data_IF_062114756909
#
_entry.id   IF_062114756909
#
_cell.length_a   1.000
_cell.length_b   1.000
_cell.length_c   1.000
_cell.angle_alpha   90.00
_cell.angle_beta   90.00
_cell.angle_gamma   90.00
#
_symmetry.space_group_name_H-M   'P 1'
#
loop_
_entity.id
_entity.type
_entity.pdbx_description
1 polymer ?
#
# COMPACT_ATOMS: atom_id res chain seq x y z
N UNK A 1 -7.53 13.11 12.83
CA UNK A 1 -7.99 13.30 11.28
C UNK A 1 -9.37 13.88 11.74
N UNK A 2 -9.73 14.49 10.35
CA UNK A 2 -11.06 15.38 10.62
C UNK A 2 -11.97 14.30 9.50
N UNK A 3 -13.06 14.14 10.57
CA UNK A 3 -14.19 12.84 9.92
C UNK A 3 -14.53 12.65 8.81
N UNK A 4 -14.51 14.16 7.73
CA UNK A 4 -15.12 14.14 6.29
C UNK A 4 -14.01 13.18 5.33
N UNK A 5 -12.54 13.11 6.11
CA UNK A 5 -12.11 12.69 5.53
C UNK A 5 -11.71 11.05 5.03
N UNK A 6 -11.98 10.71 6.45
CA UNK A 6 -12.73 9.26 7.15
C UNK A 6 -13.63 8.67 6.40
N UNK A 7 -14.53 9.31 6.48
CA UNK A 7 -16.17 9.06 5.72
C UNK A 7 -15.37 9.15 4.07
N UNK A 8 -14.99 10.23 3.45
CA UNK A 8 -14.94 10.47 1.68
C UNK A 8 -13.80 8.29 1.56
N UNK A 9 -12.87 8.55 2.71
CA UNK A 9 -12.26 7.23 2.36
C UNK A 9 -12.92 6.12 2.42
N UNK A 10 -13.65 5.83 3.32
CA UNK A 10 -14.76 4.98 3.59
C UNK A 10 -15.65 4.43 2.39
N UNK A 11 -16.01 5.53 1.44
CA UNK A 11 -17.03 5.69 0.41
C UNK A 11 -15.97 5.20 -0.43
N UNK A 12 -15.22 5.47 -0.77
CA UNK A 12 -14.28 5.10 -1.97
C UNK A 12 -13.29 3.37 -1.60
N UNK A 13 -13.30 2.89 -0.31
CA UNK A 13 -13.17 1.78 0.08
C UNK A 13 -14.56 1.07 -0.11
N UNK A 14 -15.40 1.01 0.01
CA UNK A 14 -16.91 -0.01 0.54
C UNK A 14 -17.21 0.14 -1.15
N UNK A 15 -17.03 0.62 -2.40
CA UNK A 15 -16.96 1.10 -3.88
C UNK A 15 -15.95 -0.22 -4.47
N UNK A 16 -14.75 -0.61 -4.00
CA UNK A 16 -14.19 -1.66 -4.38
C UNK A 16 -14.84 -3.02 -4.88
N UNK A 17 -14.67 -3.72 -5.60
CA UNK A 17 -15.59 -5.56 -5.87
C UNK A 17 -15.02 -5.85 -6.65
N UNK A 18 -13.63 -6.65 -5.88
CA UNK A 18 -12.82 -7.65 -6.13
C UNK A 18 -12.79 -8.97 -5.47
N UNK A 19 -12.02 -10.04 -6.23
CA UNK A 19 -12.09 -11.30 -5.28
C UNK A 19 -10.55 -11.15 -4.26
N UNK A 20 -10.69 -11.92 -3.53
CA UNK A 20 -8.90 -12.04 -2.77
C UNK A 20 -8.28 -12.63 -4.21
N UNK A 21 -6.81 -12.31 -3.66
CA UNK A 21 -5.54 -12.61 -5.06
C UNK A 21 -4.69 -12.71 -4.28
N UNK A 22 -3.67 -13.29 -4.99
CA UNK A 22 -2.31 -13.55 -4.00
C UNK A 22 -1.30 -13.07 -4.71
N UNK A 23 -0.49 -12.06 -3.80
CA UNK A 23 0.96 -11.16 -3.91
C UNK A 23 1.72 -12.29 -4.02
N UNK A 24 2.79 -12.32 -4.81
CA UNK A 24 4.26 -12.98 -4.78
C UNK A 24 5.39 -11.61 -4.33
N UNK A 25 6.14 -11.75 -3.20
CA UNK A 25 7.69 -11.39 -3.10
C UNK A 25 8.79 -12.33 -3.66
N UNK A 26 9.69 -11.84 -4.11
CA UNK A 26 10.73 -12.74 -4.62
C UNK A 26 12.15 -11.97 -4.34
N UNK A 27 11.77 -10.30 -4.56
CA UNK A 27 12.94 -9.51 -4.78
C UNK A 27 12.72 -8.84 -3.49
N UNK A 28 14.26 -8.67 -2.84
CA UNK A 28 14.90 -7.43 -2.22
C UNK A 28 15.05 -6.18 -2.61
N UNK A 29 15.33 -5.26 -2.02
CA UNK A 29 16.03 -3.82 -2.77
C UNK A 29 15.70 -2.82 -1.95
N UNK A 30 16.58 -1.47 -2.53
CA UNK A 30 16.09 -0.82 -2.23
C UNK A 30 15.72 0.56 -2.85
N UNK A 31 14.99 1.68 -2.69
CA UNK A 31 14.69 2.97 -3.64
C UNK A 31 15.93 3.83 -3.14
N UNK A 32 15.22 4.86 -3.51
CA UNK A 32 15.80 6.22 -3.02
C UNK A 32 14.98 6.92 -2.04
N UNK A 33 16.15 6.64 -0.76
CA UNK A 33 15.49 7.75 0.10
C UNK A 33 15.09 9.06 0.08
N UNK A 34 14.76 9.74 1.39
CA UNK A 34 14.47 10.67 1.41
C UNK A 34 16.03 11.65 1.21
N UNK A 35 16.35 13.03 0.84
CA UNK A 35 17.11 13.33 1.15
C UNK A 35 18.02 13.65 1.91
N UNK A 36 19.27 14.29 1.97
CA UNK A 36 19.64 14.03 3.34
C UNK A 36 19.16 15.78 4.14
N UNK A 37 18.56 15.78 5.18
CA UNK A 37 18.07 16.80 6.21
C UNK A 37 18.93 17.26 7.07
N UNK A 38 19.49 18.74 7.16
CA UNK A 38 19.53 19.16 8.89
C UNK A 38 21.24 17.99 9.07
N UNK A 39 21.66 18.04 8.01
CA UNK A 39 23.18 17.47 8.14
C UNK A 39 23.66 15.83 8.12
N UNK A 40 21.63 15.13 8.86
CA UNK A 40 21.57 13.53 8.76
C UNK A 40 22.16 13.00 7.42
N UNK A 41 22.73 11.66 7.47
CA UNK A 41 22.96 10.66 5.93
C UNK A 41 21.85 10.25 5.44
N UNK A 42 21.70 10.54 4.36
CA UNK A 42 19.76 10.01 3.74
C UNK A 42 19.89 8.33 4.41
N UNK A 43 19.06 7.98 4.69
CA UNK A 43 18.01 7.03 4.90
C UNK A 43 17.56 6.31 3.98
N UNK A 44 17.66 5.10 3.29
CA UNK A 44 16.98 4.26 2.55
C UNK A 44 16.32 2.98 2.93
N UNK A 45 15.37 2.70 2.30
CA UNK A 45 14.35 1.81 2.56
C UNK A 45 15.11 0.77 2.15
N UNK A 46 14.74 -0.87 3.22
CA UNK A 46 15.09 -2.17 2.15
C UNK A 46 13.63 -2.44 2.08
N UNK A 47 13.45 -2.83 0.74
CA UNK A 47 12.22 -3.38 0.88
C UNK A 47 12.06 -4.57 0.23
N UNK A 48 11.13 -5.55 0.64
CA UNK A 48 10.08 -6.30 -0.53
C UNK A 48 9.70 -5.81 -1.60
N UNK A 49 9.56 -6.35 -2.85
CA UNK A 49 8.87 -5.54 -4.18
C UNK A 49 7.77 -6.73 -4.24
N UNK A 50 6.56 -6.49 -4.25
CA UNK A 50 5.34 -7.00 -4.32
C UNK A 50 5.35 -7.02 -5.61
N UNK A 51 4.82 -8.31 -6.09
CA UNK A 51 4.42 -8.43 -7.49
C UNK A 51 2.72 -8.95 -7.83
N UNK A 52 2.22 -8.94 -8.69
CA UNK A 52 0.90 -9.32 -9.04
C UNK A 52 -0.10 -8.09 -9.48
N UNK A 53 -0.83 -8.73 -10.37
CA UNK A 53 -1.82 -7.85 -10.90
C UNK A 53 -3.12 -6.97 -10.71
N UNK A 54 -3.62 -7.79 -9.66
CA UNK A 54 -4.65 -7.88 -9.05
C UNK A 54 -4.41 -6.40 -7.51
N UNK A 55 -2.96 -6.40 -7.58
CA UNK A 55 -2.65 -5.15 -6.36
C UNK A 55 -2.71 -3.78 -7.43
N UNK A 56 -2.66 -3.72 -8.87
CA UNK A 56 -2.48 -2.45 -9.53
C UNK A 56 -3.58 -2.82 -9.72
N UNK A 57 -4.55 -3.50 -9.72
CA UNK A 57 -6.27 -3.16 -10.23
C UNK A 57 -6.89 -3.00 -8.36
N UNK A 58 -6.51 -2.86 -7.32
CA UNK A 58 -7.05 -2.53 -6.35
C UNK A 58 -6.90 -1.37 -6.15
N UNK A 59 -5.35 -0.97 -6.20
CA UNK A 59 -4.39 0.73 -6.34
C UNK A 59 -5.48 1.63 -7.51
N UNK A 60 -5.60 0.95 -8.25
CA UNK A 60 -6.92 1.91 -9.44
C UNK A 60 -8.26 1.95 -9.22
N UNK A 61 -8.56 0.81 -8.38
CA UNK A 61 -9.94 1.12 -7.91
C UNK A 61 -10.16 1.93 -6.99
N UNK A 62 -9.15 1.71 -6.05
CA UNK A 62 -9.06 2.97 -4.65
C UNK A 62 -9.09 4.33 -5.16
N UNK A 63 -7.58 4.32 -6.31
CA UNK A 63 -7.73 5.49 -6.57
C UNK A 63 -8.67 6.36 -7.77
N UNK A 64 -9.79 5.67 -8.38
CA UNK A 64 -10.93 6.30 -8.67
C UNK A 64 -12.01 6.28 -7.78
N UNK A 65 -12.50 5.27 -7.04
CA UNK A 65 -13.25 5.81 -5.22
C UNK A 65 -12.81 7.17 -5.04
N UNK A 66 -11.58 7.22 -4.78
CA UNK A 66 -10.54 8.50 -3.88
C UNK A 66 -11.25 9.52 -4.81
N UNK A 67 -10.73 9.31 -6.39
CA UNK A 67 -11.31 11.07 -6.73
C UNK A 67 -12.63 10.99 -6.53
N UNK A 68 -13.29 9.89 -7.08
CA UNK A 68 -14.94 10.25 -7.33
C UNK A 68 -15.40 10.96 -5.84
N UNK A 69 -14.40 10.90 -4.35
CA UNK A 69 -14.83 11.28 -2.96
C UNK A 69 -13.96 12.89 -3.26
N UNK A 70 -13.64 13.40 -4.11
CA UNK A 70 -12.83 14.70 -3.52
C UNK A 70 -11.76 14.40 -3.24
N UNK A 71 -10.68 13.20 -3.01
CA UNK A 71 -9.37 12.70 -2.34
C UNK A 71 -8.70 12.72 -3.86
N UNK A 72 -7.63 12.97 -3.46
CA UNK A 72 -5.82 12.99 -3.67
C UNK A 72 -5.86 11.70 -3.93
N UNK A 73 -5.35 10.63 -5.17
CA UNK A 73 -4.80 9.75 -5.43
C UNK A 73 -3.55 9.63 -5.84
N UNK A 74 -2.64 8.47 -5.18
CA UNK A 74 -1.66 8.80 -5.90
C UNK A 74 -1.67 8.20 -7.75
N UNK A 75 -0.59 9.06 -8.46
CA UNK A 75 -0.74 8.71 -9.70
C UNK A 75 0.24 7.51 -10.01
N UNK A 76 1.42 7.50 -9.22
CA UNK A 76 2.93 5.96 -9.02
C UNK A 76 2.43 5.30 -8.38
N UNK A 77 2.72 3.82 -8.93
CA UNK A 77 2.48 2.87 -7.29
C UNK A 77 2.97 1.67 -7.93
N UNK A 78 4.12 1.61 -6.24
CA UNK A 78 5.33 0.61 -6.40
C UNK A 78 4.51 -0.61 -5.46
N UNK A 79 4.34 -1.61 -5.34
CA UNK A 79 3.85 -2.37 -4.28
C UNK A 79 5.32 -2.81 -3.73
N UNK A 80 5.31 -2.65 -2.49
CA UNK A 80 6.32 -2.99 -1.24
C UNK A 80 6.00 -3.11 -0.52
N UNK A 81 6.77 -3.81 0.72
CA UNK A 81 6.90 -3.87 2.02
C UNK A 81 8.80 -3.14 2.24
N UNK A 82 8.34 -1.94 3.51
CA UNK A 82 9.61 -1.91 4.33
C UNK A 82 9.83 -2.69 5.07
N UNK A 83 10.89 -3.69 5.04
CA UNK A 83 11.53 -4.11 6.29
C UNK A 83 12.43 -3.48 7.28
N UNK A 84 13.40 -2.69 6.67
CA UNK A 84 14.30 -1.39 7.95
C UNK A 84 14.61 -0.02 6.76
N UNK A 85 15.12 0.75 7.20
CA UNK A 85 15.66 1.64 7.03
C UNK A 85 17.22 1.86 7.38
N UNK A 86 18.03 2.58 6.62
CA UNK A 86 19.80 2.28 6.59
C UNK A 86 20.15 3.09 5.95
N UNK A 87 21.94 3.08 6.05
CA UNK A 87 22.14 4.14 5.40
C UNK A 87 22.84 3.48 3.87
N UNK A 88 22.72 2.16 3.64
CA UNK A 88 22.76 1.38 2.38
C UNK A 88 21.78 1.60 1.59
N UNK A 89 22.60 1.75 0.22
CA UNK A 89 21.36 0.76 -0.75
C UNK A 89 21.63 -0.23 -1.06
N UNK A 90 20.59 -1.11 -1.08
CA UNK A 90 20.73 -2.60 -1.57
C UNK A 90 20.08 -2.54 -2.91
N UNK A 91 21.20 -2.95 -3.73
CA UNK A 91 20.52 -3.98 -5.50
C UNK A 91 19.51 -4.49 -5.33
N UNK A 92 18.20 -4.85 -6.36
CA UNK A 92 17.78 -5.51 -6.25
C UNK A 92 18.45 -7.17 -6.08
N UNK A 93 17.97 -7.83 -5.34
CA UNK A 93 18.63 -9.11 -5.50
C UNK A 93 16.83 -10.03 -5.12
N UNK A 94 17.24 -11.40 -6.06
CA UNK A 94 16.45 -12.38 -5.31
C UNK A 94 16.48 -12.94 -4.03
N UNK A 95 15.37 -13.73 -3.36
CA UNK A 95 15.29 -14.55 -2.40
C UNK A 95 14.41 -15.44 -3.11
N UNK A 96 14.22 -16.58 -1.89
CA UNK A 96 12.85 -17.89 -2.22
C UNK A 96 11.68 -16.98 -2.09
N UNK A 97 10.93 -17.43 -2.97
CA UNK A 97 9.94 -16.49 -3.00
C UNK A 97 8.70 -17.37 -2.41
N UNK A 98 8.29 -15.56 -1.33
CA UNK A 98 6.84 -15.83 -0.53
C UNK A 98 5.82 -15.50 -0.98
N UNK A 99 4.46 -15.98 -1.15
CA UNK A 99 3.35 -15.62 -1.66
C UNK A 99 2.33 -15.41 -0.50
N UNK A 100 1.68 -14.24 -0.51
CA UNK A 100 0.28 -13.95 0.46
C UNK A 100 -0.84 -13.67 -0.69
N UNK A 101 -2.05 -14.21 0.53
CA UNK A 101 -3.43 -14.22 -0.27
C UNK A 101 -4.06 -13.13 0.72
N UNK A 102 -3.93 -11.97 -0.23
CA UNK A 102 -4.91 -10.72 0.09
C UNK A 102 -5.96 -10.98 0.14
N UNK A 103 -6.85 -10.93 1.30
CA UNK A 103 -8.23 -10.74 1.44
C UNK A 103 -8.89 -9.99 1.71
N UNK A 104 -8.09 -8.99 2.02
CA UNK A 104 -8.95 -7.33 2.96
C UNK A 104 -8.01 -6.33 2.64
N UNK A 105 -8.47 -4.94 3.28
CA UNK A 105 -7.33 -4.39 2.84
C UNK A 105 -8.22 -3.23 3.91
N UNK A 106 -7.33 -2.45 4.64
CA UNK A 106 -7.42 -1.66 5.99
C UNK A 106 -7.45 0.02 6.02
N UNK A 107 -8.05 0.74 5.86
CA UNK A 107 -7.77 2.27 6.47
C UNK A 107 -7.08 2.55 7.78
N UNK A 108 -6.25 3.32 7.61
CA UNK A 108 -5.15 3.25 8.66
C UNK A 108 -4.85 5.04 8.95
N UNK A 109 -5.11 5.46 10.07
CA UNK A 109 -4.57 6.89 10.37
C UNK A 109 -2.93 6.63 10.84
N UNK A 110 -2.25 7.03 10.30
CA UNK A 110 -1.00 7.22 11.18
C UNK A 110 -0.38 8.70 11.77
N UNK A 111 0.03 8.41 12.63
CA UNK A 111 -0.12 9.40 13.55
C UNK A 111 1.60 10.05 13.39
N UNK A 112 1.56 11.27 12.72
CA UNK A 112 3.01 11.87 12.31
C UNK A 112 3.62 11.80 13.35
N UNK A 113 5.30 11.11 12.91
CA UNK A 113 6.59 11.62 13.54
C UNK A 113 6.39 10.22 15.00
N UNK A 114 5.23 9.51 15.31
CA UNK A 114 4.94 8.62 16.64
C UNK A 114 5.50 7.52 16.20
N UNK A 115 5.46 6.37 14.77
CA UNK A 115 5.15 5.54 14.27
C UNK A 115 3.92 4.62 15.28
N UNK A 116 2.66 5.45 15.35
CA UNK A 116 1.61 4.89 16.07
C UNK A 116 0.32 4.79 15.06
N UNK A 117 0.03 3.80 14.51
CA UNK A 117 -0.84 3.48 13.44
C UNK A 117 -2.52 3.40 13.79
N UNK A 118 -3.45 3.86 13.78
CA UNK A 118 -4.52 3.29 14.45
C UNK A 118 -5.40 2.34 12.96
N UNK A 119 -5.69 1.71 13.36
CA UNK A 119 -6.87 0.94 12.20
C UNK A 119 -8.22 1.28 12.31
N UNK A 120 -8.53 1.97 11.28
CA UNK A 120 -10.44 2.68 11.32
C UNK A 120 -11.23 1.80 11.46
N UNK A 121 -10.96 1.28 9.85
CA UNK A 121 -12.22 0.40 9.41
C UNK A 121 -11.32 -0.69 8.35
N UNK A 122 -11.64 -1.73 8.07
CA UNK A 122 -11.83 -2.70 6.88
C UNK A 122 -12.58 -3.01 6.08
N UNK A 123 -12.26 -3.69 4.94
CA UNK A 123 -12.92 -4.32 3.91
C UNK A 123 -12.57 -5.47 3.13
N UNK A 124 -13.17 -6.64 3.33
CA UNK A 124 -13.08 -7.91 2.98
C UNK A 124 -12.73 -7.93 1.64
N UNK A 125 -12.09 -8.42 0.47
CA UNK A 125 -12.00 -8.94 -0.79
C UNK A 125 -13.28 -10.09 -1.10
N UNK A 126 -14.29 -9.50 -1.60
CA UNK A 126 -15.21 -10.35 -1.85
C UNK A 126 -15.47 -10.76 -3.50
N UNK A 127 -15.69 -11.83 -4.11
CA UNK A 127 -16.04 -12.21 -5.46
C UNK A 127 -17.08 -11.65 -5.68
N UNK A 128 -17.43 -11.17 -6.53
CA UNK A 128 -18.84 -10.20 -6.99
C UNK A 128 -19.56 -11.44 -6.97
N UNK A 129 -20.74 -11.79 -6.64
CA UNK A 129 -21.72 -12.31 -7.18
C UNK A 129 -22.27 -12.17 -8.30
N UNK A 130 -21.83 -13.72 -9.23
CA UNK A 130 -22.11 -13.34 -10.57
C UNK A 130 -23.44 -13.85 -10.73
N UNK A 131 -24.45 -13.18 -11.04
CA UNK A 131 -26.03 -13.16 -11.10
C UNK A 131 -25.78 -14.01 -12.01
N UNK A 132 -26.19 -15.44 -12.80
CA UNK A 132 -26.54 -16.40 -13.50
C UNK A 132 -27.87 -15.53 -14.22
#
# INVERSE_FOLDING_TARGET
MREKYVFAAGRAASAVSMAPFEMTFRFIGSFPGAPAVNGKPPRRPLVLLGEGEEVFELHRMLGAGMRAQGLRAAELFRPHMTLAYGPEMFPRQAIEPFRLTVAEFTLIHSHRGLSQYDSLDRWPLTRPCRCS
#
